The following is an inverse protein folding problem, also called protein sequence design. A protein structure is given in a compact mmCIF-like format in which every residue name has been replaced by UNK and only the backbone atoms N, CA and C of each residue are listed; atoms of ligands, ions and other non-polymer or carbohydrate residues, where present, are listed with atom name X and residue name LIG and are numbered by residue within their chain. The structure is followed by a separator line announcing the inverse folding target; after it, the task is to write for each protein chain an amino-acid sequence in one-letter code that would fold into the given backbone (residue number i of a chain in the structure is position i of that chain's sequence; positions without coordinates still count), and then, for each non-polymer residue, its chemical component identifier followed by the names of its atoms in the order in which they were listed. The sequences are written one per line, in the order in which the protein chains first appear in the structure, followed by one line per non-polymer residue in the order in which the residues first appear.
data_IF_671777834843
#
_entry.id   IF_671777834843
#
_cell.length_a   1.000
_cell.length_b   1.000
_cell.length_c   1.000
_cell.angle_alpha   90.00
_cell.angle_beta   90.00
_cell.angle_gamma   90.00
#
_symmetry.space_group_name_H-M   'P 1'
#
loop_
_entity.id
_entity.type
_entity.pdbx_description
1 polymer ?
#
# COMPACT_ATOMS: atom_id res chain seq x y z
N UNK A 1 -31.51 -18.87 4.94
CA UNK A 1 -30.02 -18.47 4.73
C UNK A 1 -28.81 -18.66 4.80
N UNK A 2 -28.64 -19.74 3.75
CA UNK A 2 -27.52 -19.44 2.66
C UNK A 2 -26.89 -18.33 2.57
N UNK A 3 -28.13 -17.52 1.61
CA UNK A 3 -28.09 -16.61 0.83
C UNK A 3 -26.68 -15.61 1.99
N UNK A 4 -26.92 -15.53 2.69
CA UNK A 4 -25.93 -14.72 3.51
C UNK A 4 -24.54 -15.28 3.63
N UNK A 5 -24.64 -16.48 3.91
CA UNK A 5 -23.59 -17.61 3.75
C UNK A 5 -22.70 -17.51 2.41
N UNK A 6 -23.26 -17.03 1.17
CA UNK A 6 -22.79 -17.11 -0.05
C UNK A 6 -22.19 -15.65 -0.20
N UNK A 7 -23.08 -14.89 0.38
CA UNK A 7 -22.51 -13.52 0.21
C UNK A 7 -23.23 -13.01 -0.81
N UNK A 8 -23.83 -13.30 -1.45
CA UNK A 8 -25.14 -13.22 -2.29
C UNK A 8 -26.40 -12.07 -1.82
N UNK A 9 -25.93 -10.67 -1.82
CA UNK A 9 -26.84 -9.58 -1.47
C UNK A 9 -27.56 -9.22 -2.39
N UNK A 10 -27.91 -10.16 -3.67
CA UNK A 10 -28.59 -9.20 -4.65
C UNK A 10 -29.90 -10.28 -4.75
N UNK A 11 -30.17 -11.53 -4.00
CA UNK A 11 -31.43 -11.80 -3.46
C UNK A 11 -32.17 -10.96 -2.88
N UNK A 12 -33.60 -11.23 -3.12
CA UNK A 12 -34.85 -10.73 -2.58
C UNK A 12 -35.83 -11.44 -1.78
N UNK A 13 -36.28 -11.23 -0.30
CA UNK A 13 -37.48 -11.88 -0.34
C UNK A 13 -38.38 -11.29 -1.01
N UNK A 14 -39.63 -12.37 -1.46
CA UNK A 14 -40.81 -11.95 -1.61
C UNK A 14 -41.41 -11.79 -0.54
N UNK A 15 -42.99 -10.90 -0.71
CA UNK A 15 -43.68 -10.75 0.36
C UNK A 15 -45.04 -11.76 0.19
N UNK A 16 -45.04 -12.11 1.57
CA UNK A 16 -45.99 -13.09 2.09
C UNK A 16 -47.36 -12.94 2.20
N UNK A 17 -47.84 -10.92 1.80
CA UNK A 17 -49.60 -11.35 2.49
C UNK A 17 -49.93 -10.95 3.92
N UNK A 18 -49.10 -11.55 5.02
CA UNK A 18 -48.88 -11.24 6.44
C UNK A 18 -48.66 -10.31 6.64
N UNK A 19 -49.39 -8.73 7.49
CA UNK A 19 -48.81 -7.60 7.84
C UNK A 19 -47.29 -7.44 8.74
N UNK A 20 -47.30 -8.84 9.90
CA UNK A 20 -46.09 -8.56 10.62
C UNK A 20 -44.78 -9.48 9.54
N UNK A 21 -45.25 -10.67 8.54
CA UNK A 21 -44.07 -11.22 7.78
C UNK A 21 -44.20 -10.28 6.66
N UNK A 22 -44.98 -9.39 5.82
CA UNK A 22 -44.32 -8.35 5.10
C UNK A 22 -43.66 -7.19 5.78
N UNK A 23 -43.69 -6.78 6.82
CA UNK A 23 -42.54 -6.05 7.97
C UNK A 23 -41.39 -7.29 7.80
N UNK A 24 -41.45 -8.14 8.17
CA UNK A 24 -40.04 -8.84 8.38
C UNK A 24 -39.17 -8.62 6.99
N UNK A 25 -40.11 -8.77 5.60
CA UNK A 25 -39.54 -9.37 4.21
C UNK A 25 -38.87 -7.59 3.91
N UNK A 26 -40.00 -6.76 4.33
CA UNK A 26 -39.39 -5.44 3.95
C UNK A 26 -38.10 -5.25 4.60
N UNK A 27 -37.88 -5.41 6.30
CA UNK A 27 -36.61 -5.02 6.90
C UNK A 27 -35.61 -5.45 6.40
N UNK A 28 -36.00 -7.09 6.19
CA UNK A 28 -34.85 -7.70 5.39
C UNK A 28 -34.00 -7.65 3.90
N UNK A 29 -34.94 -6.84 2.99
CA UNK A 29 -35.14 -6.80 1.63
C UNK A 29 -33.94 -5.15 2.06
N UNK A 30 -34.51 -4.31 2.48
CA UNK A 30 -34.11 -3.11 2.94
C UNK A 30 -32.11 -3.06 3.25
N UNK A 31 -31.97 -4.40 4.47
CA UNK A 31 -30.91 -4.58 5.47
C UNK A 31 -30.28 -4.84 3.85
N UNK A 32 -30.68 -6.11 3.09
CA UNK A 32 -29.84 -6.45 2.07
C UNK A 32 -29.34 -5.42 0.72
N UNK A 33 -29.82 -4.65 0.88
CA UNK A 33 -29.97 -3.81 -0.05
C UNK A 33 -29.15 -2.36 0.42
N UNK A 34 -28.87 -2.49 1.91
CA UNK A 34 -27.90 -1.57 2.32
C UNK A 34 -26.60 -1.90 2.28
N UNK A 35 -26.38 -3.67 2.33
CA UNK A 35 -25.10 -4.35 2.40
C UNK A 35 -24.68 -4.24 1.43
N UNK A 36 -25.29 -4.84 0.51
CA UNK A 36 -25.07 -4.72 -1.09
C UNK A 36 -24.36 -2.96 -1.55
N UNK A 37 -25.04 -2.08 -1.42
CA UNK A 37 -24.33 -0.64 -0.89
C UNK A 37 -23.17 -0.60 -0.95
N UNK A 38 -22.72 -0.88 0.44
CA UNK A 38 -21.47 -0.69 0.91
C UNK A 38 -20.59 -1.44 0.37
N UNK A 39 -20.52 -2.74 0.09
CA UNK A 39 -19.80 -3.44 -0.53
C UNK A 39 -19.46 -3.23 -2.06
N UNK A 40 -20.67 -2.27 -2.75
CA UNK A 40 -19.90 -1.60 -4.08
C UNK A 40 -19.30 -0.34 -3.41
N UNK A 41 -19.46 0.41 -2.19
CA UNK A 41 -18.91 1.55 -2.11
C UNK A 41 -17.76 1.04 -2.05
N UNK A 42 -16.82 0.05 -0.82
CA UNK A 42 -15.77 -0.16 -0.46
C UNK A 42 -14.89 -0.85 -1.84
N UNK A 43 -15.69 -1.54 -2.70
CA UNK A 43 -14.93 -1.63 -4.16
C UNK A 43 -14.20 -0.86 -4.95
N UNK A 44 -15.33 0.34 -4.74
CA UNK A 44 -14.71 1.58 -5.75
C UNK A 44 -14.11 2.33 -4.74
N UNK A 45 -13.97 2.24 -3.29
CA UNK A 45 -12.53 2.68 -2.82
C UNK A 45 -11.32 2.07 -3.26
N UNK A 46 -11.66 0.90 -2.78
CA UNK A 46 -10.45 0.05 -3.40
C UNK A 46 -9.95 0.16 -4.53
N UNK A 47 -10.56 0.22 -5.47
CA UNK A 47 -10.10 0.31 -6.88
C UNK A 47 -9.24 1.52 -7.19
N UNK A 48 -10.03 2.45 -6.54
CA UNK A 48 -9.59 3.85 -6.58
C UNK A 48 -7.93 3.87 -5.81
N UNK A 49 -7.99 3.56 -4.70
CA UNK A 49 -6.30 3.07 -4.00
C UNK A 49 -5.56 2.41 -5.32
N UNK A 50 -6.03 1.23 -5.67
CA UNK A 50 -5.19 0.79 -6.73
C UNK A 50 -4.62 1.70 -7.90
N UNK A 51 -5.39 2.13 -8.40
CA UNK A 51 -5.19 2.85 -9.29
C UNK A 51 -4.46 4.08 -8.85
N UNK A 52 -4.22 4.93 -7.79
CA UNK A 52 -3.83 5.51 -6.85
C UNK A 52 -2.30 4.83 -7.03
N UNK A 53 -1.81 3.53 -6.35
CA UNK A 53 -0.62 3.19 -6.09
C UNK A 53 -0.10 2.51 -7.46
N UNK A 54 -0.88 2.57 -8.73
CA UNK A 54 -0.68 2.27 -9.78
C UNK A 54 0.28 3.76 -10.94
N UNK A 55 -0.25 4.63 -10.70
CA UNK A 55 -0.25 5.90 -10.71
C UNK A 55 0.55 6.51 -10.00
N UNK A 56 1.40 6.27 -8.79
CA UNK A 56 2.31 6.93 -8.13
C UNK A 56 3.83 7.24 -8.66
N UNK A 57 4.11 8.06 -8.51
CA UNK A 57 5.85 8.46 -9.01
C UNK A 57 6.85 7.81 -7.91
N UNK A 58 6.37 7.22 -6.84
CA UNK A 58 7.32 6.29 -5.90
C UNK A 58 6.65 5.00 -6.34
N UNK A 59 7.96 4.33 -6.25
CA UNK A 59 7.97 2.75 -6.03
C UNK A 59 7.40 2.34 -4.23
N UNK A 60 6.28 1.25 -4.94
CA UNK A 60 5.79 0.45 -3.76
C UNK A 60 5.98 -0.88 -3.75
N UNK A 61 6.36 -1.72 -2.96
CA UNK A 61 6.57 -2.53 -2.72
C UNK A 61 5.71 -3.23 -1.56
N UNK A 62 4.54 -4.15 -1.60
CA UNK A 62 4.09 -4.44 -0.33
C UNK A 62 4.60 -5.87 0.20
N UNK A 63 4.66 -6.46 1.18
CA UNK A 63 5.39 -7.55 1.60
C UNK A 63 4.27 -8.54 2.34
N UNK A 64 4.31 -9.67 2.36
CA UNK A 64 3.51 -10.81 3.12
C UNK A 64 4.27 -10.90 4.23
N UNK A 65 3.57 -11.53 5.35
CA UNK A 65 3.87 -11.77 6.79
C UNK A 65 5.48 -12.10 6.90
N UNK A 66 5.29 -13.33 5.55
CA UNK A 66 6.87 -14.24 5.75
C UNK A 66 7.83 -13.02 4.80
N UNK A 67 7.67 -12.15 4.54
CA UNK A 67 8.89 -11.54 3.67
C UNK A 67 9.17 -11.59 2.48
N UNK A 68 7.55 -12.40 1.54
CA UNK A 68 8.11 -12.17 0.22
C UNK A 68 7.18 -11.11 -0.16
N UNK A 69 7.25 -10.56 -1.53
CA UNK A 69 6.78 -9.75 -2.42
C UNK A 69 5.06 -10.00 -2.54
N UNK A 70 4.71 -8.96 -2.26
CA UNK A 70 3.09 -9.86 -2.59
C UNK A 70 2.84 -8.66 -4.00
N UNK A 71 3.14 -7.50 -3.94
CA UNK A 71 2.83 -6.63 -4.87
C UNK A 71 3.75 -5.53 -5.19
N UNK A 72 3.94 -4.89 -6.46
CA UNK A 72 4.91 -4.01 -6.57
C UNK A 72 3.97 -3.34 -8.09
N UNK A 73 4.33 -1.37 -7.43
CA UNK A 73 3.71 -1.31 -8.25
C UNK A 73 4.44 -1.00 -10.07
N UNK A 74 4.06 -0.38 -10.96
CA UNK A 74 5.06 -0.04 -12.20
C UNK A 74 5.96 0.30 -11.85
N UNK A 75 6.36 1.39 -11.31
CA UNK A 75 7.56 1.96 -10.88
C UNK A 75 8.31 1.55 -9.94
N UNK A 76 8.10 0.60 -8.69
CA UNK A 76 9.09 -0.24 -7.95
C UNK A 76 9.15 -1.01 -9.06
N UNK A 77 8.65 -2.08 -9.58
CA UNK A 77 9.11 -2.61 -11.35
C UNK A 77 10.34 -1.96 -12.05
N UNK A 78 10.18 -0.68 -12.06
CA UNK A 78 11.17 0.23 -12.99
C UNK A 78 12.54 0.54 -12.14
N UNK A 79 12.68 0.66 -11.03
CA UNK A 79 13.51 1.31 -9.67
C UNK A 79 14.06 -0.52 -9.90
N UNK A 80 13.81 -1.50 -9.53
CA UNK A 80 14.63 -2.57 -9.54
C UNK A 80 15.22 -3.20 -10.25
N UNK A 81 14.43 -2.36 -11.87
CA UNK A 81 15.14 -2.82 -13.21
C UNK A 81 15.00 -5.03 -13.40
N UNK A 82 13.78 -5.30 -12.88
CA UNK A 82 13.27 -6.75 -12.80
C UNK A 82 11.90 -6.40 -13.17
N UNK A 83 11.42 -7.78 -14.11
CA UNK A 83 10.29 -7.84 -14.35
C UNK A 83 9.52 -8.24 -13.43
N UNK A 84 7.97 -8.06 -13.25
CA UNK A 84 7.09 -8.80 -12.18
C UNK A 84 7.28 -10.08 -11.55
N UNK A 85 7.41 -10.71 -13.16
CA UNK A 85 7.36 -11.87 -12.56
C UNK A 85 8.13 -12.60 -11.95
N UNK A 86 9.28 -11.64 -11.80
CA UNK A 86 10.81 -11.91 -11.29
C UNK A 86 11.02 -11.32 -9.55
N UNK A 87 10.47 -10.82 -9.62
CA UNK A 87 9.99 -10.36 -8.32
C UNK A 87 9.02 -10.99 -7.23
N UNK A 88 7.79 -10.84 -7.72
CA UNK A 88 6.93 -11.43 -7.33
C UNK A 88 6.69 -12.99 -6.25
N UNK A 89 6.06 -12.92 -5.49
CA UNK A 89 6.43 -14.27 -4.57
C UNK A 89 7.91 -15.24 -4.16
N UNK A 90 8.58 -13.51 -4.17
CA UNK A 90 9.86 -14.13 -3.83
C UNK A 90 10.50 -12.92 -2.85
N UNK A 91 11.37 -13.39 -2.14
CA UNK A 91 12.17 -12.62 -0.90
C UNK A 91 12.95 -11.69 -1.41
N UNK A 92 13.28 -10.17 -0.96
CA UNK A 92 13.91 -9.71 -1.56
C UNK A 92 15.36 -10.07 -1.76
N UNK A 93 15.84 -10.65 -0.94
CA UNK A 93 17.35 -11.31 -1.04
C UNK A 93 17.43 -12.25 -1.84
N UNK A 94 16.23 -12.51 -2.46
CA UNK A 94 16.52 -13.68 -4.18
C UNK A 94 16.06 -12.80 -5.42
N UNK A 95 16.07 -11.54 -5.64
CA UNK A 95 15.30 -10.48 -6.57
C UNK A 95 17.10 -10.31 -6.88
N UNK A 96 17.31 -10.34 -7.96
CA UNK A 96 18.25 -10.01 -8.88
C UNK A 96 18.60 -8.41 -9.39
N UNK A 97 18.89 -7.75 -8.26
CA UNK A 97 18.29 -6.21 -8.43
C UNK A 97 19.51 -5.81 -7.42
N UNK A 98 20.65 -4.88 -7.16
CA UNK A 98 21.35 -4.52 -6.22
C UNK A 98 19.94 -3.38 -5.61
N UNK A 99 19.21 -2.74 -5.68
CA UNK A 99 18.43 -1.88 -4.73
C UNK A 99 17.59 -3.05 -4.27
N UNK A 100 17.21 -3.94 -4.80
CA UNK A 100 16.34 -5.47 -3.75
C UNK A 100 17.13 -5.75 -2.33
N UNK A 101 18.86 -6.11 -2.74
CA UNK A 101 19.46 -6.24 -1.75
C UNK A 101 19.71 -4.75 -0.81
N UNK A 102 20.11 -3.99 -1.16
CA UNK A 102 20.01 -2.71 -0.35
C UNK A 102 18.33 -2.88 0.54
N UNK A 103 17.28 -2.84 0.15
CA UNK A 103 16.08 -2.70 0.97
C UNK A 103 16.33 -4.05 1.96
N UNK A 104 16.22 -4.47 1.59
CA UNK A 104 16.54 -6.22 2.56
C UNK A 104 16.91 -6.11 3.92
N UNK A 105 18.26 -5.04 3.62
CA UNK A 105 18.60 -4.51 4.72
C UNK A 105 18.50 -3.51 5.48
N UNK A 106 17.41 -2.94 5.31
CA UNK A 106 16.62 -1.38 6.22
C UNK A 106 16.27 -2.07 7.02
N UNK A 107 16.46 -1.30 8.23
CA UNK A 107 15.56 -1.97 9.65
C UNK A 107 13.90 -1.54 9.11
N UNK A 108 13.25 -2.43 10.15
CA UNK A 108 12.03 -2.48 10.35
C UNK A 108 11.48 -0.98 10.54
N UNK A 109 10.47 0.39 10.43
CA UNK A 109 10.16 1.63 10.63
C UNK A 109 11.51 2.61 10.56
N UNK A 110 11.87 2.59 9.40
CA UNK A 110 13.22 2.88 9.18
C UNK A 110 13.16 3.86 8.00
N UNK A 111 13.77 4.54 7.57
CA UNK A 111 14.30 5.25 6.69
C UNK A 111 15.27 5.57 5.69
N UNK A 112 15.84 5.16 4.36
CA UNK A 112 17.56 5.12 4.38
C UNK A 112 17.51 5.75 3.33
N UNK A 113 18.64 6.01 2.61
CA UNK A 113 19.45 6.61 1.37
C UNK A 113 20.07 6.05 0.89
N UNK A 114 19.61 5.14 -0.64
CA UNK A 114 20.42 4.47 -1.32
C UNK A 114 21.01 4.99 -2.09
N UNK A 115 22.20 4.75 -2.80
CA UNK A 115 22.65 5.34 -3.45
C UNK A 115 23.41 4.48 -4.37
N UNK A 116 23.10 3.86 -5.65
CA UNK A 116 23.56 2.76 -6.21
C UNK A 116 24.32 2.95 -6.95
N UNK A 117 24.52 4.38 -7.84
CA UNK A 117 25.43 4.96 -8.70
C UNK A 117 25.46 6.52 -8.43
N UNK A 118 25.91 7.49 -9.28
CA UNK A 118 25.91 9.16 -8.83
C UNK A 118 24.61 9.58 -9.55
N UNK A 119 23.83 8.75 -10.23
CA UNK A 119 22.63 8.84 -11.08
C UNK A 119 21.22 8.38 -10.48
N UNK A 120 20.75 7.30 -9.75
CA UNK A 120 20.38 6.52 -9.00
C UNK A 120 20.47 6.77 -7.83
N UNK A 121 20.12 7.97 -6.85
CA UNK A 121 20.23 7.46 -5.66
C UNK A 121 17.99 8.10 -4.81
N UNK A 122 18.34 6.96 -4.06
CA UNK A 122 17.11 6.45 -3.79
C UNK A 122 16.74 6.73 -2.07
N UNK A 123 15.85 7.60 -1.88
CA UNK A 123 14.99 7.68 -0.08
C UNK A 123 14.23 6.36 -0.38
N UNK A 124 14.31 5.41 0.64
CA UNK A 124 13.52 4.39 0.98
C UNK A 124 13.33 4.30 2.05
N UNK A 125 12.25 3.62 2.23
CA UNK A 125 11.42 3.68 3.62
C UNK A 125 10.96 2.52 3.84
N UNK A 126 11.23 1.78 4.87
CA UNK A 126 10.37 0.86 5.69
C UNK A 126 9.48 1.04 6.68
N UNK A 127 7.74 0.63 6.52
CA UNK A 127 7.15 0.77 7.41
C UNK A 127 6.17 -0.25 7.39
N UNK A 128 4.81 -0.13 8.01
CA UNK A 128 4.26 -1.49 7.86
C UNK A 128 2.50 -1.09 7.62
N UNK A 129 1.60 -1.40 7.69
CA UNK A 129 0.05 -1.37 7.80
C UNK A 129 -0.35 -2.38 8.32
N UNK A 130 -1.80 -2.25 8.87
CA UNK A 130 -2.80 -3.22 9.75
C UNK A 130 -3.75 -3.62 8.81
N UNK A 131 -3.51 -4.84 8.18
CA UNK A 131 -4.67 -5.53 7.60
C UNK A 131 -5.12 -6.59 8.25
N UNK A 132 -6.60 -6.99 8.41
CA UNK A 132 -7.26 -7.53 9.13
C UNK A 132 -6.86 -8.11 10.44
N UNK A 133 -6.49 -7.28 10.88
CA UNK A 133 -5.36 -7.35 12.44
C UNK A 133 -4.03 -8.06 12.18
N UNK A 134 -3.30 -7.90 11.27
CA UNK A 134 -1.93 -8.61 10.92
C UNK A 134 -1.02 -7.26 10.25
N UNK A 135 0.20 -6.84 10.22
CA UNK A 135 1.00 -5.79 10.27
C UNK A 135 2.06 -6.49 9.04
N UNK A 136 1.74 -5.75 7.97
CA UNK A 136 1.91 -6.14 6.42
C UNK A 136 3.41 -5.25 6.33
N UNK A 137 4.67 -5.59 6.12
CA UNK A 137 5.58 -4.58 5.42
C UNK A 137 5.48 -4.13 4.75
N UNK A 138 5.95 -2.43 3.85
CA UNK A 138 5.51 -2.50 2.86
C UNK A 138 7.50 -1.49 2.40
N UNK A 139 7.49 -1.24 1.50
CA UNK A 139 8.43 -0.23 1.08
C UNK A 139 8.05 0.80 0.02
N UNK A 140 8.35 1.80 0.66
CA UNK A 140 8.47 3.48 -0.16
C UNK A 140 9.38 3.55 -0.90
N UNK A 141 9.80 4.20 -2.04
CA UNK A 141 11.22 3.85 -2.58
C UNK A 141 10.52 5.58 -3.41
N UNK A 142 11.31 6.54 -3.64
CA UNK A 142 11.06 7.82 -4.08
C UNK A 142 13.23 7.93 -4.44
N UNK A 143 12.88 8.34 -5.62
CA UNK A 143 14.01 8.58 -6.80
C UNK A 143 14.17 9.95 -6.17
N UNK A 144 15.29 10.34 -5.93
CA UNK A 144 16.23 11.60 -5.38
C UNK A 144 16.90 12.31 -6.74
N UNK A 145 16.60 13.41 -7.08
CA UNK A 145 16.83 14.51 -8.02
C UNK A 145 17.87 15.69 -7.16
N UNK A 146 19.01 15.71 -8.07
CA UNK A 146 19.95 16.50 -7.70
C UNK A 146 19.78 17.55 -6.83
N UNK A 147 18.60 18.49 -7.55
CA UNK A 147 17.69 19.61 -7.15
C UNK A 147 17.26 19.21 -5.61
N UNK A 148 16.58 18.08 -5.25
CA UNK A 148 15.88 17.73 -4.31
C UNK A 148 16.82 17.58 -3.38
N UNK A 149 18.58 16.79 -3.11
CA UNK A 149 19.20 16.56 -2.57
C UNK A 149 20.45 17.46 -2.22
N UNK A 150 20.37 18.77 -2.88
CA UNK A 150 20.99 19.86 -2.37
C UNK A 150 19.68 20.67 -2.00
N UNK A 151 18.53 20.87 -1.92
CA UNK A 151 17.29 21.38 -1.48
C UNK A 151 17.87 20.86 0.32
N UNK A 152 17.61 19.54 0.34
CA UNK A 152 17.85 18.76 1.58
C UNK A 152 18.62 19.21 2.29
N UNK A 153 20.08 19.27 1.61
CA UNK A 153 21.06 19.70 2.33
C UNK A 153 21.16 20.90 2.87
N UNK A 154 20.59 21.84 2.44
CA UNK A 154 20.81 23.39 2.55
C UNK A 154 19.22 23.49 3.35
N UNK A 155 18.85 23.20 3.98
CA UNK A 155 17.74 22.79 5.05
C UNK A 155 18.62 22.40 6.48
N UNK A 156 18.74 21.21 5.75
CA UNK A 156 19.93 20.60 6.95
C UNK A 156 20.82 21.43 7.51
N UNK A 157 21.52 22.13 6.55
CA UNK A 157 22.90 22.76 7.42
C UNK A 157 22.36 24.60 7.94
N UNK A 158 21.21 24.20 7.16
CA UNK A 158 20.56 25.91 7.69
C UNK A 158 20.06 25.29 9.06
N UNK A 159 19.38 24.13 9.54
CA UNK A 159 19.14 24.14 10.75
C UNK A 159 20.62 23.62 12.05
N UNK A 160 21.67 23.52 11.27
CA UNK A 160 22.35 23.22 12.30
C UNK A 160 23.43 24.41 12.73
N UNK A 161 23.24 25.73 11.74
CA UNK A 161 23.16 27.00 11.86
C UNK A 161 22.84 27.67 12.94
N UNK A 162 21.48 27.55 12.74
CA UNK A 162 20.61 27.91 13.98
C UNK A 162 20.62 27.19 15.28
N UNK A 163 21.39 26.05 15.57
CA UNK A 163 21.35 25.18 16.77
C UNK A 163 22.71 25.78 17.20
N UNK A 164 23.38 26.00 16.14
CA UNK A 164 25.30 26.58 16.43
C UNK A 164 25.38 28.15 17.16
N UNK A 165 24.28 29.05 16.48
CA UNK A 165 23.73 30.41 17.05
C UNK A 165 23.42 30.34 18.37
N UNK A 166 22.56 29.52 18.80
CA UNK A 166 21.44 29.43 20.13
C UNK A 166 22.46 28.95 20.88
N UNK A 167 23.75 27.84 20.40
CA UNK A 167 24.37 27.84 21.88
C UNK A 167 25.86 28.69 21.96
N UNK A 168 25.87 29.33 21.07
CA UNK A 168 27.00 30.76 21.20
C UNK A 168 26.36 31.70 21.77
#
# INVERSE_FOLDING_TARGET
MELLREQDFSSRLSQVGQYEADRIVNVFNRMMEQLKNERLRMREQNHFLDLLIQASPMGVIIMTLDGEVSQLNPMAVKMLGVRLEEAQNKKLEKIDSPLAEELASIPKEATSVVRLNDSNIYKCTHSSFIDRGFKHPFFLIERMTDEVMKAEKRAYEKVIRMIAHEVN
#
